data_IF_035344622880
#
_entry.id   IF_035344622880
#
_cell.length_a   1.000
_cell.length_b   1.000
_cell.length_c   1.000
_cell.angle_alpha   90.00
_cell.angle_beta   90.00
_cell.angle_gamma   90.00
#
_symmetry.space_group_name_H-M   'P 1'
#
loop_
_entity.id
_entity.type
_entity.pdbx_description
1 polymer ?
#
# COMPACT_ATOMS: atom_id res chain seq x y z
N UNK A 1 -2.00 -24.58 17.18
CA UNK A 1 -2.71 -23.22 16.37
C UNK A 1 -1.38 -23.03 15.27
N UNK A 2 -1.72 -24.17 14.05
CA UNK A 2 -0.68 -23.82 13.03
C UNK A 2 -1.15 -22.52 12.54
N UNK A 3 -0.13 -21.53 12.26
CA UNK A 3 -0.71 -20.40 11.49
C UNK A 3 -0.81 -20.30 10.08
N UNK A 4 -2.29 -19.71 9.85
CA UNK A 4 -2.90 -19.51 8.66
C UNK A 4 -2.29 -19.18 7.81
N UNK A 5 -1.52 -18.26 8.16
CA UNK A 5 -0.11 -17.36 7.04
C UNK A 5 1.01 -18.71 6.67
N UNK A 6 1.17 -19.94 7.16
CA UNK A 6 2.21 -20.99 6.92
C UNK A 6 1.77 -22.04 5.65
N UNK A 7 0.22 -22.39 6.04
CA UNK A 7 0.10 -23.50 4.81
C UNK A 7 -0.48 -22.75 3.68
N UNK A 8 -0.29 -21.16 3.07
CA UNK A 8 -0.88 -20.59 2.10
C UNK A 8 0.33 -19.47 1.61
N UNK A 9 0.80 -19.87 0.28
CA UNK A 9 2.03 -19.18 -0.21
C UNK A 9 1.57 -17.81 -0.62
N UNK A 10 1.60 -17.01 0.41
CA UNK A 10 1.42 -14.98 0.48
C UNK A 10 2.69 -14.58 1.10
N UNK A 11 3.11 -14.19 -0.11
CA UNK A 11 4.49 -13.28 0.66
C UNK A 11 3.36 -12.56 0.82
N UNK A 12 3.85 -11.80 2.09
CA UNK A 12 3.54 -10.31 2.87
C UNK A 12 4.84 -9.76 2.65
N UNK A 13 4.13 -8.54 1.48
CA UNK A 13 5.41 -7.90 0.78
C UNK A 13 5.72 -6.68 1.66
N UNK A 14 4.29 -5.99 2.69
CA UNK A 14 4.98 -4.87 3.89
C UNK A 14 3.54 -4.75 4.77
N UNK A 15 3.30 -4.25 5.30
CA UNK A 15 2.43 -3.74 6.20
C UNK A 15 2.77 -3.49 7.68
N UNK A 16 1.39 -3.06 8.64
CA UNK A 16 1.87 -2.62 10.30
C UNK A 16 0.69 -2.92 10.85
N UNK A 17 0.66 -2.44 12.26
CA UNK A 17 -0.65 -2.57 13.04
C UNK A 17 -0.45 -1.06 13.48
N UNK A 18 -2.02 -0.09 13.33
CA UNK A 18 -2.05 1.36 13.49
C UNK A 18 -3.04 1.14 13.92
N UNK A 19 -3.57 1.86 15.43
CA UNK A 19 -4.36 1.87 16.04
C UNK A 19 -4.67 -0.14 16.54
N UNK A 20 -5.92 -0.13 16.40
CA UNK A 20 -6.85 -1.12 16.47
C UNK A 20 -6.82 -2.13 15.08
N UNK A 21 -6.38 -1.38 13.55
CA UNK A 21 -6.15 -2.60 12.30
C UNK A 21 -4.97 -3.05 11.91
N UNK A 22 -4.96 -3.92 11.85
CA UNK A 22 -3.69 -4.51 10.89
C UNK A 22 -3.84 -4.56 9.62
N UNK A 23 -3.11 -4.07 8.86
CA UNK A 23 -3.00 -3.54 7.61
C UNK A 23 -1.84 -4.36 6.68
N UNK A 24 -2.13 -5.26 5.96
CA UNK A 24 -1.36 -6.41 4.80
C UNK A 24 -1.54 -5.79 3.12
N UNK A 25 -0.27 -5.30 2.87
CA UNK A 25 -0.48 -5.68 1.64
C UNK A 25 -0.17 -6.98 0.63
N UNK A 26 -0.87 -7.13 -0.29
CA UNK A 26 -1.01 -8.67 -0.64
C UNK A 26 -1.34 -9.05 -2.57
N UNK A 27 -0.64 -9.66 -3.09
CA UNK A 27 -1.04 -9.13 -4.73
C UNK A 27 -2.14 -9.40 -4.82
N UNK A 28 -2.87 -10.38 -4.28
CA UNK A 28 -4.62 -10.76 -4.33
C UNK A 28 -5.22 -10.33 -2.84
N UNK A 29 -6.12 -9.60 -2.69
CA UNK A 29 -6.63 -8.80 -2.05
C UNK A 29 -7.93 -9.62 -1.74
N UNK A 30 -8.60 -10.01 -2.74
CA UNK A 30 -9.75 -10.92 -2.49
C UNK A 30 -9.71 -11.96 -1.95
N UNK A 31 -9.06 -12.38 -2.57
CA UNK A 31 -8.39 -14.18 -2.35
C UNK A 31 -7.92 -14.29 -0.89
N UNK A 32 -6.94 -13.28 -0.64
CA UNK A 32 -6.75 -12.74 1.04
C UNK A 32 -8.02 -12.69 2.25
N UNK A 33 -8.90 -11.61 1.93
CA UNK A 33 -10.01 -11.73 2.12
C UNK A 33 -11.14 -12.95 2.45
N UNK A 34 -10.87 -14.04 1.36
CA UNK A 34 -11.58 -14.67 1.50
C UNK A 34 -10.96 -15.91 2.58
N UNK A 35 -9.86 -16.17 2.58
CA UNK A 35 -8.81 -16.98 3.18
C UNK A 35 -8.93 -16.29 5.00
N UNK A 36 -9.24 -15.23 5.08
CA UNK A 36 -8.68 -14.86 5.96
C UNK A 36 -10.23 -14.78 6.68
N UNK A 37 -11.64 -14.62 6.24
CA UNK A 37 -12.69 -15.01 6.37
C UNK A 37 -12.76 -16.59 7.05
N UNK A 38 -12.26 -17.36 6.04
CA UNK A 38 -12.44 -18.47 6.26
C UNK A 38 -11.57 -19.27 7.78
N UNK A 39 -10.69 -18.88 7.87
CA UNK A 39 -9.89 -18.64 9.07
C UNK A 39 -10.51 -18.01 10.21
N UNK A 40 -11.68 -17.54 10.25
CA UNK A 40 -12.61 -16.52 11.62
C UNK A 40 -11.76 -15.06 11.40
N UNK A 41 -11.01 -14.56 10.89
CA UNK A 41 -10.80 -13.08 11.01
C UNK A 41 -11.69 -11.93 10.28
N UNK A 42 -11.96 -10.94 11.58
CA UNK A 42 -12.81 -9.61 10.38
C UNK A 42 -11.57 -9.13 9.50
N UNK A 43 -12.28 -9.04 8.20
CA UNK A 43 -11.68 -8.16 7.17
C UNK A 43 -12.51 -7.03 7.44
N UNK A 44 -11.74 -5.65 7.29
CA UNK A 44 -12.44 -4.43 7.84
C UNK A 44 -12.85 -4.00 6.27
N UNK A 45 -11.85 -3.95 5.19
CA UNK A 45 -11.96 -3.21 4.00
C UNK A 45 -10.91 -4.44 2.92
N UNK A 46 -10.52 -4.04 1.45
CA UNK A 46 -9.66 -4.58 0.56
C UNK A 46 -10.07 -3.10 -0.05
N UNK A 47 -8.83 -2.70 -0.39
CA UNK A 47 -8.47 -1.67 -1.27
C UNK A 47 -7.21 -1.12 -1.73
N UNK A 48 -7.12 -0.89 -2.96
CA UNK A 48 -6.13 -0.82 -3.92
C UNK A 48 -5.56 0.44 -3.34
N UNK A 49 -4.18 0.19 -2.78
CA UNK A 49 -3.26 1.10 -2.33
C UNK A 49 -2.48 2.15 -3.41
N UNK A 50 -2.54 3.53 -3.13
CA UNK A 50 -1.30 4.38 -3.97
C UNK A 50 -0.10 4.11 -3.22
N UNK A 51 0.47 3.48 -4.53
CA UNK A 51 2.09 2.97 -4.42
C UNK A 51 2.83 3.99 -4.79
N UNK A 52 4.14 4.99 -4.80
CA UNK A 52 4.90 5.70 -5.28
C UNK A 52 6.49 5.36 -4.54
N UNK A 53 7.75 5.59 -5.43
CA UNK A 53 8.52 5.77 -5.00
C UNK A 53 9.17 7.15 -4.46
N UNK A 54 10.10 6.96 -3.65
CA UNK A 54 10.57 8.44 -3.06
C UNK A 54 11.83 8.44 -3.72
N UNK A 55 12.68 9.19 -4.28
CA UNK A 55 14.50 9.28 -4.64
C UNK A 55 14.97 9.38 -3.42
N UNK A 56 15.59 8.50 -2.66
CA UNK A 56 16.38 8.15 -1.89
C UNK A 56 17.71 9.43 -1.43
N UNK A 57 17.69 10.08 -2.33
CA UNK A 57 19.00 11.49 -2.77
C UNK A 57 18.17 12.52 -1.93
N UNK A 58 17.07 13.09 -2.19
CA UNK A 58 16.49 13.50 -1.67
C UNK A 58 15.92 13.78 -0.65
N UNK A 59 16.02 14.63 0.54
CA UNK A 59 15.44 14.74 1.55
C UNK A 59 13.98 15.50 1.71
N UNK A 60 13.07 15.29 1.96
CA UNK A 60 11.54 16.34 2.03
C UNK A 60 10.43 15.72 0.80
N UNK A 61 10.72 14.64 0.08
CA UNK A 61 9.56 14.39 -0.96
C UNK A 61 8.14 13.53 -0.59
N UNK A 62 8.54 12.98 0.90
CA UNK A 62 7.25 12.60 1.61
C UNK A 62 6.66 13.54 2.24
N UNK A 63 7.15 14.76 2.71
CA UNK A 63 6.65 16.11 2.67
C UNK A 63 5.62 17.11 1.05
N UNK A 64 6.48 16.82 0.23
CA UNK A 64 5.77 17.75 -1.15
C UNK A 64 4.70 16.53 -1.70
N UNK A 65 4.60 15.38 -1.11
CA UNK A 65 3.53 14.52 -1.84
C UNK A 65 2.64 15.00 -0.38
N UNK A 66 2.87 14.85 0.58
CA UNK A 66 1.73 15.43 1.52
C UNK A 66 1.17 16.79 1.35
N UNK A 67 2.07 17.95 0.78
CA UNK A 67 1.72 19.05 0.49
C UNK A 67 0.48 19.07 -0.94
N UNK A 68 1.43 18.36 -1.74
CA UNK A 68 0.23 18.26 -3.01
C UNK A 68 -1.24 17.46 -3.39
N UNK A 69 -0.97 16.73 -2.31
CA UNK A 69 -2.63 15.93 -1.36
C UNK A 69 -3.44 16.70 -0.80
N UNK A 70 -3.01 17.62 0.10
CA UNK A 70 -3.56 18.57 0.77
C UNK A 70 -4.09 19.81 0.17
N UNK A 71 -2.78 20.46 -0.70
CA UNK A 71 -3.32 21.39 -1.82
C UNK A 71 -4.82 20.92 -2.18
N UNK A 72 -5.05 20.27 -2.61
CA UNK A 72 -6.22 19.39 -3.24
C UNK A 72 -7.37 18.63 -2.50
N UNK A 73 -7.46 18.73 -0.98
CA UNK A 73 -8.04 17.93 -0.20
C UNK A 73 -8.37 16.95 0.21
N UNK A 74 -6.97 16.06 -0.20
CA UNK A 74 -6.91 14.59 -0.07
C UNK A 74 -6.26 14.42 1.44
N UNK A 75 -7.02 13.74 2.57
CA UNK A 75 -5.99 12.78 3.09
C UNK A 75 -5.11 11.65 3.65
N UNK A 76 -4.53 11.51 4.19
CA UNK A 76 -3.81 10.36 4.35
C UNK A 76 -4.09 9.91 5.82
N UNK A 77 -4.98 8.65 5.07
CA UNK A 77 -5.29 7.52 6.42
C UNK A 77 -4.10 6.98 7.09
N UNK A 78 -3.11 6.71 6.30
CA UNK A 78 -1.90 4.91 6.43
C UNK A 78 -1.53 5.88 5.73
N UNK A 79 0.27 5.36 6.01
CA UNK A 79 1.41 5.06 5.40
C UNK A 79 2.22 4.55 5.90
N UNK A 80 2.67 3.78 5.16
CA UNK A 80 4.01 2.45 5.31
C UNK A 80 4.96 2.73 4.26
N UNK A 81 5.56 1.85 4.33
CA UNK A 81 6.74 1.18 3.09
C UNK A 81 6.31 -0.22 3.04
N UNK A 82 6.53 -0.45 2.05
CA UNK A 82 6.82 -2.04 2.10
C UNK A 82 8.47 -2.65 2.05
N UNK A 83 8.71 -3.56 1.67
CA UNK A 83 9.81 -4.47 1.74
C UNK A 83 10.92 -3.61 0.42
N UNK A 84 10.45 -3.71 -0.92
CA UNK A 84 11.19 -3.26 -1.84
C UNK A 84 11.42 -1.61 -1.74
N UNK A 85 11.25 -1.00 -0.49
CA UNK A 85 11.01 0.56 -0.03
C UNK A 85 9.90 1.56 -0.91
N UNK A 86 8.86 1.25 -1.52
CA UNK A 86 8.11 1.67 -2.15
C UNK A 86 6.79 2.33 -1.00
N UNK A 87 6.67 3.48 -0.82
CA UNK A 87 5.61 4.34 -0.49
C UNK A 87 4.28 3.51 -0.35
N UNK A 88 3.32 3.44 0.32
CA UNK A 88 2.30 2.66 0.33
C UNK A 88 1.38 3.61 1.13
N UNK A 89 0.33 3.99 0.32
CA UNK A 89 -0.61 4.98 0.80
C UNK A 89 -2.40 4.86 0.73
N UNK A 90 -2.91 5.36 1.53
CA UNK A 90 -4.34 4.95 1.81
C UNK A 90 -4.74 6.43 1.99
N UNK A 91 -5.47 6.82 0.95
CA UNK A 91 -6.29 8.44 1.54
C UNK A 91 -7.34 8.50 1.37
N UNK A 92 -8.09 9.17 1.95
CA UNK A 92 -10.25 9.17 1.63
C UNK A 92 -10.45 9.04 0.28
N UNK A 93 -9.70 9.39 -0.88
CA UNK A 93 -9.79 9.52 -2.01
C UNK A 93 -8.06 8.78 -2.57
N UNK A 94 -7.79 7.44 -3.30
CA UNK A 94 -7.22 6.73 -3.51
C UNK A 94 -7.21 6.97 -5.04
N UNK A 95 -8.10 7.53 -5.81
CA UNK A 95 -7.94 7.64 -7.05
C UNK A 95 -7.56 9.04 -7.37
N UNK A 96 -8.41 9.76 -6.97
CA UNK A 96 -7.12 11.41 -6.90
C UNK A 96 -5.85 11.64 -6.47
N UNK A 97 -5.92 10.78 -5.04
CA UNK A 97 -4.11 10.58 -4.69
C UNK A 97 -3.23 10.28 -5.37
N UNK A 98 -3.57 9.04 -6.49
CA UNK A 98 -3.32 8.44 -7.85
C UNK A 98 -2.50 9.45 -8.96
N UNK A 99 -3.82 10.08 -8.88
CA UNK A 99 -3.61 11.24 -10.38
C UNK A 99 -2.58 13.03 -9.84
N UNK A 100 -2.44 13.26 -8.66
CA UNK A 100 -1.87 13.53 -7.68
C UNK A 100 -0.35 13.43 -7.55
N UNK A 101 -0.09 12.24 -7.59
CA UNK A 101 1.05 11.62 -6.82
C UNK A 101 1.70 11.21 -7.91
N UNK A 102 1.07 11.21 -9.31
CA UNK A 102 1.91 10.21 -10.60
C UNK A 102 3.17 10.76 -10.90
N UNK A 103 3.66 11.84 -10.48
CA UNK A 103 5.19 12.20 -10.43
C UNK A 103 6.33 11.60 -9.68
N UNK A 104 5.53 10.72 -8.52
CA UNK A 104 6.36 9.53 -7.94
C UNK A 104 5.66 7.62 -7.92
N UNK A 105 5.17 8.14 -9.18
CA UNK A 105 5.05 6.64 -9.85
C UNK A 105 5.78 5.60 -10.05
N UNK A 106 6.02 4.32 -9.41
CA UNK A 106 6.86 3.56 -10.09
C UNK A 106 6.54 3.09 -11.34
N UNK A 107 7.15 3.83 -12.49
CA UNK A 107 7.72 3.17 -13.41
C UNK A 107 8.61 1.81 -13.77
N UNK A 108 8.12 0.79 -13.67
CA UNK A 108 8.42 -0.31 -14.03
C UNK A 108 8.71 0.49 -16.01
N UNK A 109 9.99 0.48 -16.38
CA UNK A 109 10.23 0.47 -17.82
C UNK A 109 9.86 -1.06 -17.93
N UNK A 110 8.94 -1.77 -18.47
CA UNK A 110 9.06 -3.15 -19.28
C UNK A 110 9.99 -2.84 -20.16
N UNK A 111 11.04 -2.88 -19.78
CA UNK A 111 12.01 -2.94 -21.30
C UNK A 111 11.39 -4.78 -21.73
N UNK A 112 10.90 -4.62 -22.54
CA UNK A 112 11.16 -5.92 -23.47
C UNK A 112 12.68 -6.84 -23.33
N UNK A 113 12.81 -7.48 -22.55
CA UNK A 113 14.00 -8.83 -22.67
C UNK A 113 14.31 -9.10 -24.46
N UNK A 114 14.94 -8.61 -24.81
CA UNK A 114 15.09 -9.27 -26.40
C UNK A 114 15.80 -10.48 -26.28
#
# INVERSE_FOLDING_TARGET
MDSCWGATAWGLEGGGVFGTDAHFLVEDGEKARRVLLDAGFTVQAVRKPVIRKLRQERPGELGEIAAALAARGVSILTQYSDHANHLILLTDDDKLAAEITEPWATYVKNEPTS
#
